data_IF_412906182037
#
_entry.id   IF_412906182037
#
_cell.length_a   1.000
_cell.length_b   1.000
_cell.length_c   1.000
_cell.angle_alpha   90.00
_cell.angle_beta   90.00
_cell.angle_gamma   90.00
#
_symmetry.space_group_name_H-M   'P 1'
#
loop_
_entity.id
_entity.type
_entity.pdbx_description
1 polymer ?
#
# COMPACT_ATOMS: atom_id res chain seq x y z
N UNK A 1 -24.02 23.59 30.16
CA UNK A 1 -22.83 22.45 30.41
C UNK A 1 -21.97 23.95 29.76
N UNK A 2 -21.40 24.35 30.59
CA UNK A 2 -20.07 25.92 30.55
C UNK A 2 -18.54 25.22 29.88
N UNK A 3 -18.61 25.81 29.01
CA UNK A 3 -17.15 26.05 28.34
C UNK A 3 -15.75 25.84 29.14
N UNK A 4 -15.88 26.38 30.57
CA UNK A 4 -15.00 26.14 31.26
C UNK A 4 -14.87 24.00 31.82
N UNK A 5 -15.56 23.48 32.25
CA UNK A 5 -15.86 22.46 32.01
C UNK A 5 -15.39 21.49 31.40
N UNK A 6 -15.79 21.61 30.30
CA UNK A 6 -14.84 20.66 29.14
C UNK A 6 -13.67 21.34 29.06
N UNK A 7 -12.95 22.14 29.41
CA UNK A 7 -11.62 22.38 29.07
C UNK A 7 -10.48 21.63 30.33
N UNK A 8 -11.45 21.86 31.61
CA UNK A 8 -11.20 20.39 32.77
C UNK A 8 -11.09 19.15 32.49
N UNK A 9 -12.10 18.61 31.46
CA UNK A 9 -12.27 17.22 31.53
C UNK A 9 -11.06 16.74 30.28
N UNK A 10 -10.63 17.78 29.29
CA UNK A 10 -10.20 17.68 28.39
C UNK A 10 -8.55 17.94 28.68
N UNK A 11 -8.12 18.26 29.92
CA UNK A 11 -7.06 18.73 30.58
C UNK A 11 -6.74 17.29 31.53
N UNK A 12 -7.84 16.55 32.46
CA UNK A 12 -7.81 15.39 33.15
C UNK A 12 -7.47 14.11 31.93
N UNK A 13 -8.24 14.01 30.69
CA UNK A 13 -7.95 12.81 30.14
C UNK A 13 -6.31 13.52 29.28
N UNK A 14 -6.06 14.15 28.76
CA UNK A 14 -4.69 14.72 28.92
C UNK A 14 -3.85 14.12 29.39
N UNK A 15 -4.01 14.20 30.77
CA UNK A 15 -2.94 13.34 32.14
C UNK A 15 -3.14 11.71 32.46
N UNK A 16 -4.24 11.85 31.83
CA UNK A 16 -4.28 9.90 31.71
C UNK A 16 -4.10 9.35 30.35
N UNK A 17 -3.69 9.86 29.69
CA UNK A 17 -2.89 9.46 27.86
C UNK A 17 -1.54 9.55 28.40
N UNK A 18 -1.54 8.43 27.89
CA UNK A 18 0.19 8.49 27.70
C UNK A 18 0.49 9.49 26.73
N UNK A 19 2.31 10.12 27.27
CA UNK A 19 2.96 10.90 26.48
C UNK A 19 2.66 10.56 25.21
N UNK A 20 2.21 11.18 24.27
CA UNK A 20 2.58 10.93 22.67
C UNK A 20 4.01 10.99 22.02
N UNK A 21 5.16 11.63 22.88
CA UNK A 21 6.25 11.61 22.24
C UNK A 21 7.33 10.38 22.43
N UNK A 22 6.55 9.10 22.77
CA UNK A 22 6.99 8.28 22.81
C UNK A 22 6.80 7.01 22.08
N UNK A 23 5.80 7.46 21.20
CA UNK A 23 5.28 6.20 19.88
C UNK A 23 5.25 6.72 18.20
N UNK A 24 6.77 6.89 18.06
CA UNK A 24 6.66 6.71 16.52
C UNK A 24 6.13 5.81 15.80
N UNK A 25 5.75 5.32 14.82
CA UNK A 25 5.09 4.26 14.13
C UNK A 25 6.41 3.80 12.93
N UNK A 26 5.94 2.79 12.80
CA UNK A 26 7.04 2.17 11.97
C UNK A 26 7.12 2.76 10.36
N UNK A 27 7.67 3.21 10.09
CA UNK A 27 8.19 3.42 8.71
C UNK A 27 7.75 2.91 7.58
N UNK A 28 6.52 3.24 6.77
CA UNK A 28 4.90 2.56 6.27
C UNK A 28 3.46 2.49 6.84
N UNK A 29 3.76 2.22 8.35
CA UNK A 29 2.56 2.35 8.46
C UNK A 29 2.04 3.52 8.78
N UNK A 30 2.82 5.03 8.29
CA UNK A 30 2.09 6.16 8.56
C UNK A 30 1.19 6.13 6.98
N UNK A 31 1.47 5.22 6.11
CA UNK A 31 0.50 6.01 4.45
C UNK A 31 -0.35 4.65 5.23
N UNK A 32 -0.42 3.78 5.74
CA UNK A 32 -1.58 2.73 5.82
C UNK A 32 -2.15 3.04 6.75
N UNK A 33 -2.08 3.78 8.14
CA UNK A 33 -2.58 4.88 8.80
C UNK A 33 -3.44 5.80 8.75
N UNK A 34 -2.39 6.53 7.89
CA UNK A 34 -3.15 7.84 7.33
C UNK A 34 -4.52 7.07 6.37
N UNK A 35 -4.17 6.82 5.06
CA UNK A 35 -5.27 5.68 4.42
C UNK A 35 -6.35 5.39 5.00
N UNK A 36 -6.26 4.78 6.32
CA UNK A 36 -6.91 4.18 6.96
C UNK A 36 -7.69 4.77 7.85
N UNK A 37 -7.41 6.06 8.72
CA UNK A 37 -7.93 6.99 9.17
C UNK A 37 -8.99 7.70 8.05
N UNK A 38 -8.39 7.92 6.84
CA UNK A 38 -9.26 8.85 6.34
C UNK A 38 -9.91 8.19 4.87
N UNK A 39 -9.85 6.61 5.54
CA UNK A 39 -10.85 5.79 5.04
C UNK A 39 -11.98 5.41 6.58
N UNK A 40 -12.07 5.65 7.16
CA UNK A 40 -12.70 5.44 9.01
C UNK A 40 -13.57 6.88 8.50
N UNK A 41 -12.83 7.96 8.10
CA UNK A 41 -13.09 9.41 8.66
C UNK A 41 -14.56 9.93 7.08
N UNK A 42 -14.46 8.81 6.11
CA UNK A 42 -15.10 8.96 4.72
C UNK A 42 -16.37 8.04 5.70
N UNK A 43 -16.17 6.32 6.10
CA UNK A 43 -17.21 6.06 6.68
C UNK A 43 -18.19 6.57 7.26
N UNK A 44 -17.72 7.68 8.25
CA UNK A 44 -18.34 8.31 9.19
C UNK A 44 -19.72 9.10 8.91
N UNK A 45 -18.99 9.54 7.93
CA UNK A 45 -19.89 10.81 7.14
C UNK A 45 -20.63 10.62 5.85
N UNK A 46 -22.04 9.34 6.26
CA UNK A 46 -22.56 8.94 5.39
C UNK A 46 -23.95 8.83 6.31
N UNK A 47 -24.26 9.86 5.48
CA UNK A 47 -25.89 10.28 5.69
C UNK A 47 -26.93 8.68 6.21
N UNK A 48 -27.19 8.62 7.06
CA UNK A 48 -27.94 7.26 7.07
C UNK A 48 -29.32 7.50 6.35
N UNK A 49 -29.56 7.06 5.11
CA UNK A 49 -30.63 7.81 4.81
C UNK A 49 -32.06 6.51 4.92
N UNK A 50 -32.86 7.03 5.87
CA UNK A 50 -33.79 6.49 6.38
C UNK A 50 -35.13 7.62 6.14
N UNK A 51 -35.89 6.76 4.71
CA UNK A 51 -37.25 7.21 4.98
C UNK A 51 -38.07 6.35 3.90
N UNK A 52 -39.44 6.06 3.58
CA UNK A 52 -40.21 4.97 2.92
C UNK A 52 -40.34 5.82 1.33
N UNK A 53 -40.30 5.65 0.52
CA UNK A 53 -41.23 6.25 -0.39
C UNK A 53 -42.37 5.75 -0.88
N UNK A 54 -43.34 5.96 -0.61
CA UNK A 54 -45.17 6.14 -0.87
C UNK A 54 -45.08 5.29 -2.31
N UNK A 55 -45.40 4.15 -2.54
CA UNK A 55 -46.04 3.34 -3.66
C UNK A 55 -47.23 4.13 -4.45
N UNK A 56 -46.94 4.72 -5.39
CA UNK A 56 -47.55 5.46 -6.55
C UNK A 56 -48.07 4.42 -7.92
N UNK A 57 -48.81 3.88 -7.81
CA UNK A 57 -49.41 3.24 -9.27
C UNK A 57 -49.64 3.92 -9.95
N UNK A 58 -48.82 3.43 -11.01
CA UNK A 58 -49.71 3.56 -13.30
C UNK A 58 -48.93 2.67 -13.40
N UNK A 59 -49.77 2.95 -14.30
CA UNK A 59 -50.50 1.22 -15.47
C UNK A 59 -49.34 1.83 -16.56
N UNK A 60 -49.43 0.08 -17.32
CA UNK A 60 -48.03 -0.01 -18.48
C UNK A 60 -47.71 0.39 -19.83
N UNK A 61 -46.36 0.71 -19.99
CA UNK A 61 -46.57 1.30 -21.17
C UNK A 61 -45.13 0.26 -21.77
N UNK A 62 -45.90 -1.15 -22.22
CA UNK A 62 -44.93 -2.42 -22.58
C UNK A 62 -44.47 -1.82 -24.40
N UNK A 63 -43.39 -2.39 -24.65
CA UNK A 63 -42.61 -2.54 -25.94
C UNK A 63 -41.56 -1.37 -26.04
N UNK A 64 -40.61 -1.93 -26.07
CA UNK A 64 -39.23 -1.81 -26.81
C UNK A 64 -37.82 -1.25 -25.91
N UNK A 65 -37.71 -2.77 -25.26
CA UNK A 65 -36.08 -2.49 -24.07
C UNK A 65 -35.72 -4.33 -24.26
N UNK A 66 -36.15 -5.12 -25.08
CA UNK A 66 -35.84 -6.90 -24.22
C UNK A 66 -34.26 -6.67 -25.45
N UNK A 67 -33.94 -5.75 -26.45
CA UNK A 67 -32.79 -5.86 -27.27
C UNK A 67 -31.40 -5.56 -26.75
N UNK A 68 -31.46 -4.86 -25.84
CA UNK A 68 -29.76 -4.63 -25.16
C UNK A 68 -30.13 -5.13 -23.55
N UNK A 69 -30.65 -6.02 -23.14
CA UNK A 69 -30.63 -6.42 -22.06
C UNK A 69 -29.77 -8.23 -22.42
N UNK A 70 -29.53 -8.51 -23.33
CA UNK A 70 -29.10 -10.15 -23.50
C UNK A 70 -27.59 -9.34 -24.15
N UNK A 71 -27.04 -8.13 -24.43
CA UNK A 71 -25.62 -7.95 -24.57
C UNK A 71 -24.92 -7.73 -23.08
N UNK A 72 -25.41 -7.19 -22.13
CA UNK A 72 -24.87 -6.97 -20.96
C UNK A 72 -24.66 -8.08 -20.24
N UNK A 73 -26.31 -8.92 -20.09
CA UNK A 73 -25.78 -10.64 -19.54
C UNK A 73 -25.40 -11.66 -20.09
N UNK A 74 -24.53 -11.44 -21.33
CA UNK A 74 -23.57 -12.47 -21.82
C UNK A 74 -22.17 -12.04 -21.71
N UNK A 75 -21.79 -10.70 -21.36
CA UNK A 75 -20.56 -10.38 -20.89
C UNK A 75 -20.33 -10.46 -19.43
N UNK A 76 -21.42 -10.38 -18.67
CA UNK A 76 -21.46 -10.95 -16.61
C UNK A 76 -21.48 -11.98 -16.87
N UNK A 77 -22.16 -13.47 -17.94
CA UNK A 77 -21.82 -14.26 -17.82
C UNK A 77 -20.20 -15.29 -18.39
N UNK A 78 -19.76 -14.41 -19.08
CA UNK A 78 -18.29 -14.71 -19.19
C UNK A 78 -16.93 -14.12 -18.38
N UNK A 79 -17.71 -14.16 -17.29
CA UNK A 79 -17.13 -13.61 -16.13
C UNK A 79 -16.42 -14.93 -15.50
N UNK A 80 -15.50 -15.34 -15.30
CA UNK A 80 -15.18 -16.56 -14.50
C UNK A 80 -15.48 -16.17 -12.82
N UNK A 81 -16.59 -17.20 -12.36
CA UNK A 81 -17.08 -17.27 -11.37
C UNK A 81 -15.81 -18.55 -10.74
N UNK A 82 -14.96 -17.57 -9.64
CA UNK A 82 -14.44 -18.62 -9.11
C UNK A 82 -12.72 -19.06 -9.23
N UNK A 83 -11.71 -18.00 -9.63
CA UNK A 83 -10.95 -18.08 -10.01
C UNK A 83 -9.86 -18.05 -8.73
N UNK A 84 -9.44 -19.56 -7.84
CA UNK A 84 -8.86 -19.04 -6.82
C UNK A 84 -7.17 -18.69 -6.92
N UNK A 85 -7.14 -17.46 -7.76
CA UNK A 85 -6.13 -16.74 -7.56
C UNK A 85 -6.42 -15.91 -8.80
N UNK A 86 -5.14 -14.80 -9.12
CA UNK A 86 -5.24 -13.83 -9.94
C UNK A 86 -5.71 -14.19 -11.41
N UNK A 87 -5.89 -13.33 -12.26
CA UNK A 87 -6.35 -13.47 -13.40
C UNK A 87 -5.11 -13.79 -14.47
N UNK A 88 -5.72 -14.91 -15.30
CA UNK A 88 -4.60 -15.23 -16.16
C UNK A 88 -3.20 -14.62 -16.71
N UNK A 89 -3.64 -13.19 -17.31
CA UNK A 89 -2.85 -12.29 -17.59
C UNK A 89 -1.87 -12.17 -16.62
N UNK A 90 -2.46 -11.47 -14.85
CA UNK A 90 -1.82 -10.98 -13.86
C UNK A 90 -0.51 -12.25 -13.46
N UNK A 91 -1.42 -13.58 -13.98
CA UNK A 91 -0.27 -14.76 -13.19
C UNK A 91 0.58 -14.71 -13.67
N UNK A 92 0.64 -14.18 -15.46
CA UNK A 92 2.19 -14.45 -16.67
C UNK A 92 2.57 -13.17 -16.07
N UNK A 93 2.38 -11.91 -15.71
CA UNK A 93 2.94 -11.11 -15.95
C UNK A 93 3.86 -11.07 -14.56
N UNK A 94 3.18 -12.09 -13.74
CA UNK A 94 4.21 -11.99 -12.10
C UNK A 94 5.04 -13.08 -11.84
N UNK A 95 4.76 -14.03 -12.70
CA UNK A 95 5.62 -15.15 -13.24
C UNK A 95 7.06 -14.47 -13.97
N UNK A 96 7.21 -13.65 -15.02
CA UNK A 96 8.18 -13.19 -15.81
C UNK A 96 8.48 -12.37 -14.66
N UNK A 97 7.92 -11.30 -14.38
CA UNK A 97 8.41 -10.34 -13.26
C UNK A 97 9.32 -11.45 -12.01
N UNK A 98 8.72 -12.49 -11.37
CA UNK A 98 9.29 -13.05 -10.45
C UNK A 98 10.73 -13.77 -10.86
N UNK A 99 10.91 -14.56 -12.31
CA UNK A 99 11.77 -14.94 -12.56
C UNK A 99 13.15 -13.79 -12.74
N UNK A 100 12.86 -12.89 -13.39
CA UNK A 100 13.49 -11.72 -13.29
C UNK A 100 14.32 -10.92 -11.83
N UNK A 101 13.06 -10.95 -10.75
CA UNK A 101 13.30 -10.73 -9.56
C UNK A 101 14.95 -11.77 -9.17
N UNK A 102 13.95 -13.15 -9.35
CA UNK A 102 15.24 -14.34 -8.64
C UNK A 102 16.90 -14.36 -9.13
N UNK A 103 16.57 -13.79 -10.56
CA UNK A 103 17.84 -13.61 -11.48
C UNK A 103 18.57 -12.83 -10.82
N UNK A 104 18.65 -11.89 -10.25
CA UNK A 104 19.23 -10.75 -9.45
C UNK A 104 20.79 -11.01 -8.19
N UNK A 105 21.20 -10.45 -8.72
CA UNK A 105 22.59 -11.28 -7.76
C UNK A 105 22.28 -11.07 -6.23
N UNK A 106 22.67 -11.75 -5.50
CA UNK A 106 23.01 -11.79 -3.97
C UNK A 106 24.09 -10.97 -3.52
N UNK A 107 23.35 -9.86 -2.94
CA UNK A 107 23.69 -8.91 -2.16
C UNK A 107 24.97 -9.65 -1.18
N UNK A 108 26.07 -9.12 -0.91
CA UNK A 108 26.90 -9.50 0.47
C UNK A 108 26.75 -8.38 1.37
N UNK A 109 25.62 -8.31 2.58
CA UNK A 109 24.88 -7.54 3.21
C UNK A 109 25.87 -7.79 4.46
N UNK A 110 26.52 -6.85 5.52
CA UNK A 110 27.16 -6.85 6.64
C UNK A 110 25.90 -6.40 7.57
N UNK A 111 25.93 -6.96 8.88
CA UNK A 111 24.90 -6.81 9.91
C UNK A 111 24.50 -5.06 10.60
N UNK A 112 26.02 -4.75 9.95
CA UNK A 112 25.85 -3.24 10.80
C UNK A 112 25.66 -2.20 9.37
N UNK A 113 24.91 -2.55 7.99
CA UNK A 113 24.93 -1.73 7.11
C UNK A 113 23.25 -1.40 7.31
N UNK A 114 22.44 -0.48 6.55
CA UNK A 114 21.54 -0.03 6.41
C UNK A 114 20.87 -0.26 4.86
N UNK A 115 19.25 -0.94 4.98
CA UNK A 115 18.81 -1.20 3.46
C UNK A 115 18.66 0.64 2.78
N UNK A 116 18.80 1.14 1.94
CA UNK A 116 18.55 2.60 1.40
C UNK A 116 17.58 2.49 0.14
N UNK A 117 16.57 3.27 0.53
CA UNK A 117 15.23 2.92 -0.75
C UNK A 117 15.10 5.18 -1.24
N UNK A 118 15.39 5.29 -1.79
CA UNK A 118 15.23 6.91 -2.43
C UNK A 118 13.81 6.64 -3.87
N UNK A 119 12.80 7.31 -3.01
CA UNK A 119 11.17 7.35 -4.12
C UNK A 119 10.93 8.77 -4.04
N UNK A 120 10.12 9.18 -4.89
CA UNK A 120 9.41 10.24 -5.39
C UNK A 120 8.30 10.17 -4.64
N UNK A 121 7.61 10.80 -3.82
CA UNK A 121 6.33 10.49 -3.14
C UNK A 121 4.85 11.43 -3.78
N UNK A 122 3.99 11.25 -4.04
CA UNK A 122 2.35 12.44 -3.69
C UNK A 122 1.65 11.85 -3.81
N UNK A 123 0.84 12.25 -2.28
CA UNK A 123 -0.24 12.05 -1.81
C UNK A 123 -1.30 12.83 -2.18
N UNK A 124 -2.90 12.35 -2.01
CA UNK A 124 -4.31 13.57 -1.79
C UNK A 124 -4.33 14.24 -0.58
N UNK A 125 -4.19 15.53 -0.53
CA UNK A 125 -4.10 15.67 0.97
C UNK A 125 -5.92 17.02 0.82
N UNK A 126 -6.63 16.28 1.46
CA UNK A 126 -7.97 16.72 1.61
C UNK A 126 -8.25 17.79 2.95
N UNK A 127 -8.47 18.68 2.46
CA UNK A 127 -8.51 20.49 3.17
C UNK A 127 -10.21 20.45 3.92
N UNK A 128 -10.82 20.19 5.29
CA UNK A 128 -11.73 20.23 6.02
C UNK A 128 -12.19 19.21 6.69
N UNK A 129 -11.83 17.95 6.29
CA UNK A 129 -12.25 16.62 6.86
C UNK A 129 -13.39 15.95 6.30
N UNK A 130 -14.02 16.95 5.21
CA UNK A 130 -15.32 15.88 4.05
C UNK A 130 -14.93 15.94 2.86
N UNK A 131 -13.91 15.65 2.95
CA UNK A 131 -13.97 15.02 1.47
C UNK A 131 -13.78 15.14 0.09
N UNK A 132 -14.42 16.48 -0.23
CA UNK A 132 -14.93 17.57 -1.08
C UNK A 132 -14.01 18.14 -1.83
N UNK A 133 -12.59 18.69 -0.57
CA UNK A 133 -11.62 19.05 -1.26
C UNK A 133 -10.77 18.83 -1.27
N UNK A 134 -10.01 17.75 -2.03
CA UNK A 134 -8.49 17.04 -2.16
C UNK A 134 -8.03 17.62 -3.45
N UNK A 135 -7.16 17.90 -2.97
CA UNK A 135 -5.70 18.21 -4.05
C UNK A 135 -4.52 16.90 -4.01
N UNK A 136 -3.72 17.01 -4.83
CA UNK A 136 -2.78 15.81 -5.17
C UNK A 136 -1.41 17.02 -4.77
N UNK A 137 -0.96 16.26 -3.95
CA UNK A 137 0.31 17.50 -3.18
C UNK A 137 1.35 17.44 -4.87
N UNK A 138 2.46 18.16 -4.59
CA UNK A 138 3.70 18.02 -5.54
C UNK A 138 4.39 17.09 -5.37
N UNK A 139 5.01 16.03 -6.07
CA UNK A 139 5.87 15.00 -5.99
C UNK A 139 7.25 15.59 -5.06
N UNK A 140 7.40 14.83 -3.62
CA UNK A 140 8.50 15.31 -2.87
C UNK A 140 9.22 13.79 -2.89
N UNK A 141 10.44 14.10 -2.48
CA UNK A 141 11.61 13.14 -2.36
C UNK A 141 11.53 12.34 -1.17
N UNK A 142 11.22 11.20 -0.81
CA UNK A 142 11.33 10.48 0.38
C UNK A 142 12.25 9.28 0.35
N UNK A 143 13.68 9.57 1.31
CA UNK A 143 14.21 8.20 1.53
C UNK A 143 14.11 7.50 2.81
N UNK A 144 13.97 6.55 2.99
CA UNK A 144 14.43 5.33 4.22
C UNK A 144 15.76 4.71 4.27
N UNK A 145 15.84 4.75 5.36
CA UNK A 145 17.52 3.54 5.96
C UNK A 145 17.09 2.76 6.94
N UNK A 146 16.82 1.92 6.43
CA UNK A 146 16.27 0.91 7.82
C UNK A 146 17.47 0.08 8.08
N UNK A 147 17.89 -0.61 9.25
CA UNK A 147 18.52 -1.49 9.61
C UNK A 147 18.83 -3.29 8.88
N UNK A 148 19.52 -3.72 8.59
CA UNK A 148 20.44 -4.58 7.91
C UNK A 148 19.62 -6.03 9.02
N UNK A 149 20.16 -5.85 10.07
CA UNK A 149 19.96 -6.29 11.35
C UNK A 149 18.64 -6.43 12.68
N UNK A 150 18.61 -7.07 13.35
CA UNK A 150 17.71 -6.96 14.59
C UNK A 150 18.77 -6.24 15.87
N UNK A 151 20.17 -5.85 15.57
CA UNK A 151 20.58 -4.74 16.20
C UNK A 151 19.68 -3.49 16.44
N UNK A 152 19.64 -2.99 18.07
CA UNK A 152 19.36 -1.82 18.05
C UNK A 152 19.56 -0.34 17.30
N UNK A 153 19.71 -0.47 16.70
CA UNK A 153 20.03 0.70 15.94
C UNK A 153 19.11 1.47 14.81
N UNK A 154 18.35 2.83 15.41
CA UNK A 154 17.96 3.57 14.81
C UNK A 154 17.90 3.82 13.01
N UNK A 155 16.81 3.20 12.74
CA UNK A 155 16.27 3.16 11.44
C UNK A 155 16.25 5.01 11.10
N UNK A 156 16.19 5.65 10.40
CA UNK A 156 15.99 6.94 9.56
C UNK A 156 15.05 7.17 8.23
N UNK A 157 13.70 8.11 8.47
CA UNK A 157 13.53 8.49 7.00
C UNK A 157 13.10 9.73 7.09
N UNK A 158 13.78 10.25 5.89
CA UNK A 158 13.53 11.54 5.44
C UNK A 158 13.02 12.15 4.63
N UNK A 159 11.76 12.95 4.79
CA UNK A 159 10.99 13.37 3.66
C UNK A 159 10.45 14.63 3.64
N UNK A 160 10.75 14.96 1.88
CA UNK A 160 11.02 16.59 2.06
C UNK A 160 9.50 17.13 1.45
N UNK A 161 8.12 17.08 2.47
CA UNK A 161 7.72 17.46 2.26
C UNK A 161 6.79 19.18 2.41
N UNK A 162 6.61 19.83 1.25
CA UNK A 162 6.06 21.31 1.23
C UNK A 162 7.59 22.18 1.30
N UNK A 163 9.03 21.51 0.45
CA UNK A 163 10.19 21.92 1.04
C UNK A 163 10.84 22.33 2.40
N UNK A 164 9.99 21.22 3.22
CA UNK A 164 10.42 20.97 4.86
C UNK A 164 10.79 19.99 4.66
N UNK A 165 11.89 19.51 5.32
CA UNK A 165 12.77 18.36 5.62
C UNK A 165 11.97 17.93 6.72
N UNK A 166 11.25 16.82 6.50
CA UNK A 166 10.28 16.03 7.83
C UNK A 166 11.61 14.71 8.17
N UNK A 167 11.78 14.90 9.10
CA UNK A 167 12.93 13.62 9.99
C UNK A 167 12.65 12.92 11.07
N UNK A 168 12.19 11.24 10.59
CA UNK A 168 11.53 10.54 11.37
C UNK A 168 12.97 9.90 12.11
N UNK A 169 12.82 8.96 13.18
CA UNK A 169 13.92 8.48 13.61
C UNK A 169 13.07 7.39 14.10
N UNK A 170 13.20 5.88 13.53
CA UNK A 170 12.53 4.91 14.34
C UNK A 170 13.14 4.36 15.39
N UNK A 171 12.56 4.84 16.86
CA UNK A 171 13.43 3.85 17.85
C UNK A 171 12.57 2.63 18.51
N UNK A 172 13.19 1.60 18.52
CA UNK A 172 13.27 0.23 18.73
C UNK A 172 12.47 0.10 20.35
N UNK A 173 11.49 -0.02 21.18
CA UNK A 173 11.20 0.19 22.26
C UNK A 173 11.36 -1.36 23.61
N UNK A 174 11.82 -1.96 22.23
CA UNK A 174 12.56 -3.18 22.72
C UNK A 174 13.06 -3.71 21.76
N UNK A 175 14.82 -3.50 22.49
CA UNK A 175 15.86 -4.42 21.81
C UNK A 175 16.29 -5.11 22.42
N UNK A 176 16.91 -6.56 21.47
CA UNK A 176 16.66 -6.47 19.94
C UNK A 176 15.67 -6.65 19.07
N UNK A 177 15.27 -5.94 18.43
CA UNK A 177 14.28 -5.90 17.46
C UNK A 177 14.50 -6.90 16.69
N UNK A 178 13.95 -7.77 16.21
CA UNK A 178 14.06 -8.95 14.98
C UNK A 178 13.41 -8.73 13.52
N UNK A 179 12.67 -7.33 13.87
CA UNK A 179 12.15 -7.80 12.47
C UNK A 179 10.74 -8.06 12.42
N UNK A 180 9.24 -7.78 11.83
CA UNK A 180 8.70 -8.39 11.30
C UNK A 180 7.79 -8.01 10.00
N UNK A 181 6.96 -8.43 9.57
CA UNK A 181 5.86 -8.88 8.10
C UNK A 181 5.76 -6.78 8.01
N UNK A 182 5.47 -6.18 8.96
CA UNK A 182 5.56 -4.74 8.59
C UNK A 182 6.15 -3.34 8.78
N UNK A 183 7.50 -4.03 9.57
CA UNK A 183 8.96 -3.31 9.27
C UNK A 183 9.96 -4.53 9.56
N UNK A 184 10.46 -5.23 8.18
CA UNK A 184 11.02 -6.03 8.40
C UNK A 184 12.48 -5.10 8.06
N UNK A 185 13.59 -6.02 8.60
CA UNK A 185 14.93 -5.97 8.46
C UNK A 185 15.11 -6.95 7.50
N UNK A 186 16.41 -6.69 7.13
CA UNK A 186 17.08 -7.75 5.87
C UNK A 186 17.18 -9.28 6.10
N UNK A 187 17.51 -8.97 7.76
CA UNK A 187 17.51 -10.33 8.20
C UNK A 187 16.94 -10.94 8.83
N UNK A 188 15.20 -10.24 8.79
CA UNK A 188 13.98 -11.55 9.08
C UNK A 188 13.64 -11.54 7.18
N UNK A 189 13.78 -10.51 6.18
CA UNK A 189 13.18 -10.68 5.16
C UNK A 189 14.09 -12.21 4.81
N UNK A 190 15.56 -12.19 5.12
CA UNK A 190 16.46 -13.17 4.39
C UNK A 190 15.85 -15.36 4.81
N UNK A 191 14.69 -14.80 6.11
CA UNK A 191 14.37 -16.15 6.84
C UNK A 191 12.69 -16.41 6.45
N UNK A 192 11.94 -15.72 5.47
CA UNK A 192 10.91 -15.49 4.88
C UNK A 192 10.92 -16.87 4.06
N UNK A 193 9.92 -17.62 4.03
CA UNK A 193 9.49 -18.81 3.00
C UNK A 193 9.51 -18.50 1.63
N UNK A 194 10.51 -19.24 0.97
CA UNK A 194 10.81 -19.30 -0.61
C UNK A 194 9.37 -19.93 -1.24
N UNK A 195 8.70 -20.60 -0.68
CA UNK A 195 7.62 -21.37 -1.27
C UNK A 195 6.17 -20.41 -0.94
N UNK A 196 6.10 -20.04 -2.41
CA UNK A 196 4.72 -18.73 -2.42
C UNK A 196 3.59 -19.29 -1.76
N UNK A 197 3.04 -20.19 -1.23
CA UNK A 197 1.77 -20.72 -0.49
C UNK A 197 2.21 -20.03 0.88
N UNK A 198 3.52 -20.96 1.35
CA UNK A 198 3.27 -20.82 2.56
C UNK A 198 4.48 -19.33 2.82
N UNK A 199 4.51 -18.44 2.13
CA UNK A 199 4.94 -17.19 2.48
C UNK A 199 3.54 -15.72 2.02
N UNK A 200 2.28 -16.59 1.28
CA UNK A 200 1.02 -16.26 1.31
C UNK A 200 0.46 -16.77 2.76
N UNK A 201 0.80 -17.62 2.85
CA UNK A 201 -0.15 -18.17 4.26
C UNK A 201 0.33 -17.39 6.30
N UNK A 202 2.17 -17.05 5.82
CA UNK A 202 2.26 -16.39 6.95
C UNK A 202 2.32 -15.14 7.03
N UNK A 203 1.98 -14.31 5.85
CA UNK A 203 1.71 -12.95 5.90
C UNK A 203 -0.34 -12.46 5.92
N UNK A 204 -1.17 -13.88 5.59
CA UNK A 204 -2.28 -13.70 5.76
C UNK A 204 -2.37 -14.37 7.52
N UNK A 205 -1.36 -15.13 8.24
CA UNK A 205 -1.45 -14.78 9.92
C UNK A 205 -0.95 -13.82 10.41
N UNK A 206 0.04 -12.98 9.97
CA UNK A 206 0.74 -11.86 10.51
C UNK A 206 -0.51 -9.98 10.44
N UNK A 207 -1.38 -10.51 9.00
CA UNK A 207 -2.21 -9.32 9.04
C UNK A 207 -2.77 -8.81 10.11
N UNK A 208 -2.72 -7.71 10.39
CA UNK A 208 -3.11 -7.09 11.82
C UNK A 208 -4.88 -5.69 11.09
N UNK A 209 -4.63 -5.58 10.38
CA UNK A 209 -5.74 -5.30 9.35
C UNK A 209 -6.92 -5.36 9.46
N UNK A 210 -7.80 -4.08 9.23
CA UNK A 210 -9.64 -4.82 8.92
C UNK A 210 -10.01 -4.88 7.93
N UNK A 211 -9.09 -4.67 6.50
CA UNK A 211 -9.65 -4.97 5.34
C UNK A 211 -9.83 -6.29 4.83
N UNK A 212 -10.49 -7.00 3.98
CA UNK A 212 -10.49 -8.35 3.80
C UNK A 212 -8.98 -8.82 3.33
N UNK A 213 -9.02 -10.24 3.83
CA UNK A 213 -7.37 -10.90 3.43
C UNK A 213 -6.95 -10.41 2.02
N UNK A 214 -7.67 -10.85 1.12
CA UNK A 214 -7.03 -10.46 -0.33
C UNK A 214 -6.22 -9.25 -0.84
N UNK A 215 -7.06 -8.49 0.24
CA UNK A 215 -6.39 -6.79 -0.12
C UNK A 215 -5.52 -6.18 0.43
N UNK A 216 -5.50 -6.61 2.06
CA UNK A 216 -4.60 -6.49 2.78
C UNK A 216 -3.30 -7.45 2.48
N UNK A 217 -3.56 -8.51 2.14
CA UNK A 217 -2.13 -9.33 1.64
C UNK A 217 -1.52 -8.70 0.18
N UNK A 218 -2.39 -7.93 -0.53
CA UNK A 218 -1.78 -7.36 -1.42
C UNK A 218 -1.23 -6.11 -1.21
N UNK A 219 -1.73 -5.09 -0.01
CA UNK A 219 -0.96 -4.44 0.20
C UNK A 219 0.32 -4.54 0.84
N UNK A 220 0.24 -5.59 2.08
CA UNK A 220 1.37 -5.81 2.39
C UNK A 220 2.83 -6.30 1.81
N UNK A 221 2.44 -7.14 0.70
CA UNK A 221 3.34 -7.62 -0.40
C UNK A 221 3.63 -6.25 -0.90
N UNK A 222 2.81 -5.11 -1.65
CA UNK A 222 3.22 -4.27 -2.01
C UNK A 222 4.24 -3.20 -1.25
N UNK A 223 4.26 -3.28 -0.17
CA UNK A 223 4.37 -2.23 1.09
C UNK A 223 6.37 -2.88 0.84
N UNK A 224 6.66 -4.48 1.24
CA UNK A 224 7.63 -5.23 1.24
C UNK A 224 8.38 -4.86 -0.10
N UNK A 225 7.66 -4.92 -1.27
CA UNK A 225 8.18 -4.69 -2.63
C UNK A 225 8.79 -3.09 -2.39
N UNK A 226 7.75 -2.08 -2.23
CA UNK A 226 8.40 -0.71 -2.37
C UNK A 226 9.25 -0.21 -1.42
N UNK A 227 9.24 -0.76 0.05
CA UNK A 227 10.32 -0.20 1.16
C UNK A 227 11.07 -1.51 1.61
N UNK A 228 11.03 -2.23 1.23
CA UNK A 228 12.44 -3.08 2.20
C UNK A 228 13.26 -3.06 0.17
N UNK A 229 14.64 -4.07 0.93
CA UNK A 229 14.96 -4.95 0.11
C UNK A 229 15.09 -5.99 0.64
N UNK A 230 14.29 -7.37 -0.38
CA UNK A 230 13.84 -8.22 0.04
C UNK A 230 15.61 -9.37 -1.17
N UNK A 231 15.99 -10.38 -0.59
CA UNK A 231 16.43 -11.65 -1.46
C UNK A 231 16.34 -11.88 -2.50
N UNK A 232 16.99 -12.25 -3.81
CA UNK A 232 16.36 -12.37 -4.91
C UNK A 232 15.30 -13.45 -4.57
N UNK A 233 15.55 -14.58 -4.03
CA UNK A 233 14.61 -15.61 -3.74
C UNK A 233 13.13 -15.12 -3.19
N UNK A 234 13.25 -14.63 -2.19
CA UNK A 234 12.06 -13.82 -1.35
C UNK A 234 11.64 -12.43 -2.24
N UNK A 235 11.75 -11.94 -3.03
CA UNK A 235 11.15 -11.11 -4.42
C UNK A 235 10.97 -12.30 -5.11
N UNK A 236 11.11 -13.05 -5.61
CA UNK A 236 10.65 -14.17 -6.48
C UNK A 236 9.43 -14.60 -5.83
N UNK A 237 9.38 -14.97 -4.78
CA UNK A 237 8.56 -15.72 -3.90
C UNK A 237 7.43 -14.85 -3.36
N UNK A 238 7.52 -13.64 -3.00
CA UNK A 238 6.25 -12.20 -2.97
C UNK A 238 5.62 -12.14 -4.25
N UNK A 239 6.29 -11.99 -5.66
CA UNK A 239 5.57 -11.84 -6.92
C UNK A 239 4.56 -13.29 -6.77
N UNK A 240 5.48 -14.29 -6.93
CA UNK A 240 4.66 -15.55 -7.20
C UNK A 240 3.55 -15.88 -6.00
N UNK A 241 3.32 -15.28 -4.60
CA UNK A 241 2.56 -15.25 -3.69
C UNK A 241 1.37 -14.26 -4.27
N UNK A 242 1.62 -13.12 -4.81
CA UNK A 242 0.55 -12.35 -5.38
C UNK A 242 -0.21 -12.70 -6.86
N UNK A 243 0.58 -14.16 -7.31
CA UNK A 243 -0.10 -14.73 -8.44
C UNK A 243 -1.58 -15.22 -7.59
N UNK A 244 -1.26 -15.89 -6.26
CA UNK A 244 -2.22 -16.53 -5.71
C UNK A 244 -3.69 -15.76 -5.29
N UNK A 245 -3.43 -14.46 -4.85
CA UNK A 245 -4.38 -13.78 -4.33
C UNK A 245 -5.35 -13.46 -5.48
N UNK A 246 -6.54 -14.17 -5.06
CA UNK A 246 -8.09 -13.91 -6.18
C UNK A 246 -8.22 -12.05 -6.23
N UNK A 247 -8.96 -11.88 -7.43
CA UNK A 247 -9.20 -10.32 -7.81
C UNK A 247 -7.73 -9.64 -8.51
N UNK A 248 -6.79 -10.24 -8.43
CA UNK A 248 -5.85 -9.58 -9.11
C UNK A 248 -5.49 -9.75 -10.61
N UNK A 249 -4.78 -7.96 -11.10
CA UNK A 249 -5.42 -8.19 -12.64
C UNK A 249 -3.65 -7.19 -13.07
N UNK A 250 -4.25 -7.16 -14.42
CA UNK A 250 -2.94 -6.00 -15.15
C UNK A 250 -3.69 -4.89 -15.48
N UNK A 251 -3.07 -3.43 -15.59
CA UNK A 251 -3.48 -2.34 -15.72
C UNK A 251 -2.19 -2.09 -16.98
N UNK A 252 -2.84 -1.90 -18.44
CA UNK A 252 -1.89 -2.18 -19.77
C UNK A 252 -0.54 -1.01 -19.50
N UNK A 253 -1.18 0.33 -19.06
CA UNK A 253 -0.35 1.85 -18.97
C UNK A 253 -0.46 2.23 -17.61
N UNK A 254 0.31 2.21 -17.14
CA UNK A 254 0.38 3.07 -15.73
C UNK A 254 1.26 3.90 -15.66
N UNK A 255 1.24 4.98 -14.96
CA UNK A 255 2.22 5.73 -14.45
C UNK A 255 2.75 6.35 -13.72
N UNK A 256 4.31 5.93 -13.04
CA UNK A 256 4.35 6.70 -11.86
C UNK A 256 4.82 7.94 -11.59
N UNK A 257 5.68 8.42 -10.16
CA UNK A 257 4.97 9.58 -9.75
C UNK A 257 6.21 10.27 -10.43
N UNK A 258 6.83 10.26 -11.09
CA UNK A 258 8.09 11.30 -12.31
C UNK A 258 7.65 10.71 -13.67
N UNK A 259 5.94 10.27 -13.74
CA UNK A 259 6.01 10.41 -15.34
C UNK A 259 6.66 8.88 -16.07
N UNK A 260 7.15 7.83 -15.11
CA UNK A 260 7.83 7.05 -16.36
C UNK A 260 6.39 5.77 -16.29
N UNK A 261 6.01 5.38 -17.77
CA UNK A 261 5.39 4.39 -18.03
C UNK A 261 5.38 2.91 -17.75
N UNK A 262 4.82 2.35 -17.66
CA UNK A 262 4.76 0.86 -17.58
C UNK A 262 3.73 0.08 -17.41
N UNK A 263 3.85 -1.23 -17.36
CA UNK A 263 2.51 -2.23 -17.06
C UNK A 263 2.82 -2.56 -15.48
N UNK A 264 1.58 -2.31 -15.16
CA UNK A 264 0.60 -2.46 -13.74
C UNK A 264 0.09 -3.70 -13.27
N UNK A 265 0.31 -4.37 -12.07
CA UNK A 265 -0.03 -5.68 -11.72
C UNK A 265 -1.04 -4.53 -10.40
N UNK A 266 -2.50 -5.12 -10.36
CA UNK A 266 -3.42 -4.44 -9.60
C UNK A 266 -4.65 -5.06 -9.03
N UNK A 267 -5.09 -4.45 -7.85
CA UNK A 267 -6.26 -5.25 -6.88
C UNK A 267 -6.93 -4.41 -6.66
N UNK A 268 -8.28 -4.21 -6.80
CA UNK A 268 -9.19 -3.24 -7.12
C UNK A 268 -10.22 -3.55 -5.47
N UNK A 269 -10.49 -3.06 -4.65
CA UNK A 269 -11.30 -2.73 -3.47
C UNK A 269 -12.31 -1.63 -3.48
N UNK A 270 -13.25 -1.75 -3.31
CA UNK A 270 -14.83 -1.20 -3.25
C UNK A 270 -14.16 0.03 -4.31
N UNK A 271 -13.88 1.12 -4.82
CA UNK A 271 -13.97 2.51 -5.56
C UNK A 271 -12.23 2.14 -5.55
N UNK A 272 -11.35 1.68 -4.84
CA UNK A 272 -9.84 2.05 -5.07
C UNK A 272 -9.42 1.58 -5.76
N UNK A 273 -8.74 1.38 -6.47
CA UNK A 273 -7.65 0.48 -7.11
C UNK A 273 -6.11 0.62 -6.92
N UNK A 274 -5.39 -0.39 -6.13
CA UNK A 274 -3.81 0.00 -6.05
C UNK A 274 -3.41 -0.48 -7.19
N UNK A 275 -2.11 0.10 -7.68
CA UNK A 275 -1.48 -0.83 -8.67
C UNK A 275 0.03 -0.63 -8.33
N UNK A 276 0.68 -1.79 -8.94
CA UNK A 276 2.33 -1.91 -8.54
C UNK A 276 3.03 -1.77 -9.75
N UNK A 277 3.23 -0.69 -10.13
CA UNK A 277 4.03 -0.40 -12.06
C UNK A 277 5.34 -1.00 -11.80
N UNK A 278 5.52 -1.50 -13.14
CA UNK A 278 6.76 -2.10 -13.40
C UNK A 278 7.04 -1.81 -14.82
N UNK A 279 8.68 -1.90 -14.80
CA UNK A 279 9.31 -1.65 -16.65
C UNK A 279 8.38 -2.54 -17.25
N UNK A 280 8.09 -2.10 -18.47
CA UNK A 280 7.79 -3.55 -19.63
C UNK A 280 8.56 -3.95 -20.44
N UNK A 281 10.12 -3.28 -20.35
CA UNK A 281 11.78 -3.39 -20.81
C UNK A 281 12.00 -4.55 -19.68
N UNK A 282 12.31 -4.10 -18.71
CA UNK A 282 13.64 -4.76 -17.75
C UNK A 282 12.73 -5.56 -16.73
N UNK A 283 11.08 -5.35 -16.53
CA UNK A 283 9.98 -5.71 -15.55
C UNK A 283 10.79 -5.32 -13.75
N UNK A 284 11.71 -4.62 -13.25
CA UNK A 284 11.95 -3.73 -12.55
C UNK A 284 10.61 -2.76 -12.06
N UNK A 285 10.31 -3.23 -10.78
CA UNK A 285 9.58 -2.08 -9.71
C UNK A 285 9.76 -0.78 -10.31
N UNK A 286 9.01 0.17 -10.55
CA UNK A 286 9.22 1.71 -10.71
C UNK A 286 8.62 2.20 -9.47
N UNK A 287 7.07 1.86 -9.12
CA UNK A 287 6.40 2.78 -8.00
C UNK A 287 5.38 1.50 -7.66
N UNK A 288 4.34 2.88 -7.09
CA UNK A 288 2.81 2.53 -7.04
C UNK A 288 2.10 3.50 -7.48
N UNK A 289 0.82 3.30 -7.41
CA UNK A 289 -0.19 4.13 -7.32
C UNK A 289 -1.42 3.71 -6.91
N UNK A 290 -2.58 4.52 -5.86
CA UNK A 290 -3.82 4.47 -6.16
C UNK A 290 -4.57 5.11 -7.07
N UNK A 291 -5.98 4.65 -7.29
CA UNK A 291 -6.81 5.47 -8.67
C UNK A 291 -8.52 5.37 -7.63
N UNK A 292 -8.84 6.58 -7.55
CA UNK A 292 -10.51 6.18 -7.43
C UNK A 292 -11.14 6.05 -8.33
N UNK A 293 -12.00 5.17 -8.95
CA UNK A 293 -12.97 4.64 -9.90
C UNK A 293 -13.89 5.11 -10.39
N UNK A 294 -14.33 5.73 -9.12
CA UNK A 294 -15.28 6.25 -9.31
C UNK A 294 -15.28 7.91 -9.55
N UNK A 295 -14.32 8.29 -9.81
CA UNK A 295 -13.41 10.02 -9.90
C UNK A 295 -12.83 10.05 -11.19
N UNK A 296 -11.87 8.51 -11.21
CA UNK A 296 -10.53 8.67 -12.34
C UNK A 296 -9.35 9.06 -11.73
N UNK A 297 -9.42 9.63 -10.18
CA UNK A 297 -8.55 10.56 -9.50
C UNK A 297 -7.22 9.93 -9.04
N UNK A 298 -6.40 10.13 -9.31
CA UNK A 298 -5.15 9.70 -8.11
C UNK A 298 -5.25 10.07 -6.54
N UNK A 299 -5.44 9.17 -5.92
CA UNK A 299 -5.32 9.42 -4.28
C UNK A 299 -3.60 9.43 -3.97
N UNK A 300 -2.90 8.97 -4.48
CA UNK A 300 -1.12 8.18 -3.89
C UNK A 300 -0.86 7.61 -4.88
N UNK A 301 0.78 8.21 -4.73
CA UNK A 301 1.87 7.32 -6.12
C UNK A 301 3.12 7.56 -5.60
N UNK A 302 3.92 6.90 -6.10
CA UNK A 302 5.40 6.59 -5.55
C UNK A 302 5.89 5.95 -7.21
N UNK A 303 7.36 6.62 -6.96
CA UNK A 303 8.33 6.03 -7.73
C UNK A 303 9.96 6.01 -7.37
N UNK A 304 10.26 4.59 -7.37
CA UNK A 304 11.37 4.38 -6.65
C UNK A 304 12.77 4.53 -7.79
N UNK A 305 13.44 5.39 -7.40
CA UNK A 305 14.47 5.96 -7.89
C UNK A 305 16.08 5.27 -7.61
N UNK A 306 16.18 4.60 -6.36
CA UNK A 306 16.97 3.99 -5.72
C UNK A 306 17.34 3.50 -4.93
N UNK A 307 17.69 2.17 -5.06
CA UNK A 307 17.97 1.11 -4.08
C UNK A 307 19.44 0.48 -3.37
N UNK A 308 19.92 0.78 -2.48
CA UNK A 308 21.45 0.38 -2.17
C UNK A 308 21.67 -0.09 -0.75
N UNK A 309 22.65 -1.04 -0.22
CA UNK A 309 22.80 -1.13 0.77
C UNK A 309 24.10 -0.07 1.23
N UNK A 310 23.83 0.72 2.77
CA UNK A 310 25.07 1.90 3.21
C UNK A 310 25.39 1.62 4.74
N UNK A 311 26.63 2.09 4.89
CA UNK A 311 27.38 1.96 6.09
C UNK A 311 26.80 2.42 7.20
N UNK A 312 26.02 3.70 6.91
CA UNK A 312 25.71 4.48 8.23
C UNK A 312 23.88 4.54 7.54
N UNK A 313 23.23 5.18 8.49
CA UNK A 313 21.29 5.82 8.15
C UNK A 313 22.08 7.26 8.07
N UNK A 314 21.11 7.79 6.74
CA UNK A 314 21.44 9.24 6.87
C UNK A 314 22.46 9.55 5.43
N UNK A 315 23.42 8.33 5.15
CA UNK A 315 24.26 8.19 3.89
C UNK A 315 23.57 8.03 2.84
N UNK A 316 24.05 8.68 1.84
CA UNK A 316 23.75 8.30 0.79
C UNK A 316 24.44 7.14 -0.01
N UNK A 317 23.93 6.31 -0.68
CA UNK A 317 25.11 5.64 -1.64
C UNK A 317 26.14 6.58 -2.75
N UNK A 318 26.83 6.03 -2.80
CA UNK A 318 27.72 6.99 -3.68
C UNK A 318 27.99 6.25 -5.23
#
# INVERSE_FOLDING_TARGET
MNADDSRRDLAELARLLPDPAGHDLPAGRHLVLKEHLMSELRIADRPTAGSPVRRRRRKPAIIVAVAMAAAVAVVLALLPRGTSGASPAAMRLLAKIAAAAGAQPIAHVRNNQFSYISSWVSYQICQGGSGNNCVMEKPHERQIWQSVSNQCVTGLVREYAQDTPLTFSSNYLHCPYPGDIHDPTYRFLQRLPTSPRALLGLIEREMQGQLPRPEEAFTTIGDLIGEAIAPPAVSAALYRAAALIPGVTVVANATDAIGRHGVAVAFTYQDTRTEWIFSSKTLQYLGSRSVDLATGATNGMSAVTQRAFVDRAGRLPG
#
